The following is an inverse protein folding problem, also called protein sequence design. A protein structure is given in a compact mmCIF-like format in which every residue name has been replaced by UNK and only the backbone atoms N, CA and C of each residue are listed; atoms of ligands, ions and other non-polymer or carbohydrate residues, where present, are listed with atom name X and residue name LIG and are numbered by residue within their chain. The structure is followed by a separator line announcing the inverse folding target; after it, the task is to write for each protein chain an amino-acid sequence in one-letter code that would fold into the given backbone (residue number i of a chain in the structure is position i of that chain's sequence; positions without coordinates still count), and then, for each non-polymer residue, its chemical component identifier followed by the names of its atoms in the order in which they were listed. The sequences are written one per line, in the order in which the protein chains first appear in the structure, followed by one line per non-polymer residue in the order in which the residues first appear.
data_IF_150131386291
#
_entry.id   IF_150131386291
#
_cell.length_a   1.000
_cell.length_b   1.000
_cell.length_c   1.000
_cell.angle_alpha   90.00
_cell.angle_beta   90.00
_cell.angle_gamma   90.00
#
_symmetry.space_group_name_H-M   'P 1'
#
loop_
_entity.id
_entity.type
_entity.pdbx_description
1 polymer ?
#
# COMPACT_ATOMS: atom_id res chain seq x y z
N UNK A 1 14.65 -9.36 7.34
CA UNK A 1 12.67 -9.73 7.65
C UNK A 1 12.53 -9.86 6.00
N UNK A 2 11.49 -11.31 6.41
CA UNK A 2 10.95 -12.38 4.88
C UNK A 2 9.79 -11.66 4.85
N UNK A 3 9.17 -11.15 3.66
CA UNK A 3 7.64 -11.09 3.00
C UNK A 3 6.83 -12.22 2.83
N UNK A 4 7.08 -13.22 3.40
CA UNK A 4 6.07 -14.66 3.26
C UNK A 4 4.99 -14.57 3.74
N UNK A 5 3.99 -13.99 2.85
CA UNK A 5 2.56 -14.11 2.90
C UNK A 5 1.96 -15.96 2.63
N UNK A 6 1.32 -15.77 3.60
CA UNK A 6 -0.20 -16.80 3.03
C UNK A 6 -0.93 -16.62 2.28
N UNK A 7 -1.60 -17.59 1.35
CA UNK A 7 -1.99 -17.39 0.49
C UNK A 7 -3.64 -18.31 1.08
N UNK A 8 -4.40 -17.46 1.34
CA UNK A 8 -5.92 -17.79 1.38
C UNK A 8 -6.85 -17.57 0.10
N UNK A 9 -7.52 -18.89 -0.74
CA UNK A 9 -7.69 -18.94 -1.72
C UNK A 9 -9.46 -19.30 -1.67
N UNK A 10 -10.50 -18.80 -1.62
CA UNK A 10 -11.81 -19.48 -1.75
C UNK A 10 -11.74 -21.29 -2.56
N UNK A 11 -12.09 -22.39 -2.38
CA UNK A 11 -11.88 -23.67 -2.62
C UNK A 11 -12.85 -23.83 -3.75
N UNK A 12 -14.30 -22.69 -4.11
CA UNK A 12 -15.13 -23.08 -4.92
C UNK A 12 -14.94 -22.31 -6.23
N UNK A 13 -15.67 -22.96 -7.44
CA UNK A 13 -15.39 -23.27 -8.66
C UNK A 13 -15.43 -21.46 -9.17
N UNK A 14 -15.92 -20.54 -8.62
CA UNK A 14 -16.14 -19.23 -9.23
C UNK A 14 -14.72 -18.83 -8.81
N UNK A 15 -14.52 -17.41 -10.08
CA UNK A 15 -13.76 -16.54 -10.11
C UNK A 15 -13.54 -15.60 -8.82
N UNK A 16 -12.87 -15.74 -8.09
CA UNK A 16 -12.77 -15.12 -6.51
C UNK A 16 -11.16 -14.40 -6.38
N UNK A 17 -11.15 -13.21 -5.76
CA UNK A 17 -10.04 -12.77 -5.84
C UNK A 17 -9.03 -13.85 -4.71
N UNK A 18 -8.03 -14.15 -4.63
CA UNK A 18 -6.94 -14.23 -3.76
C UNK A 18 -6.93 -13.53 -2.69
N UNK A 19 -6.60 -14.10 -1.62
CA UNK A 19 -5.99 -13.00 -0.52
C UNK A 19 -4.83 -13.63 0.05
N UNK A 20 -3.73 -12.47 -0.07
CA UNK A 20 -2.54 -12.87 0.59
C UNK A 20 -2.40 -12.28 1.95
N UNK A 21 -1.89 -13.00 3.01
CA UNK A 21 -1.83 -12.38 4.30
C UNK A 21 -0.30 -12.57 5.19
N UNK A 22 -0.29 -11.39 5.23
CA UNK A 22 1.01 -11.28 6.27
C UNK A 22 0.80 -10.41 7.65
N UNK A 23 0.82 -11.62 8.87
CA UNK A 23 1.27 -10.82 10.19
C UNK A 23 2.68 -10.79 10.67
N UNK A 24 2.68 -9.76 11.13
CA UNK A 24 4.18 -8.95 11.13
C UNK A 24 4.44 -7.93 12.27
N UNK A 25 4.63 -8.43 13.82
CA UNK A 25 4.76 -7.98 14.81
C UNK A 25 3.10 -7.50 14.99
N UNK A 26 2.86 -5.81 15.36
CA UNK A 26 1.69 -5.20 15.70
C UNK A 26 1.00 -4.69 14.16
N UNK A 27 1.70 -5.17 12.98
CA UNK A 27 0.64 -4.61 11.71
C UNK A 27 0.15 -6.04 10.69
N UNK A 28 -0.73 -6.25 10.56
CA UNK A 28 -1.96 -6.84 9.71
C UNK A 28 -2.01 -6.67 7.99
N UNK A 29 -1.33 -6.84 7.29
CA UNK A 29 -1.40 -6.86 5.77
C UNK A 29 -2.34 -7.48 4.95
N UNK A 30 -3.39 -7.50 4.28
CA UNK A 30 -4.14 -8.56 3.83
C UNK A 30 -3.85 -7.62 2.02
N UNK A 31 -3.65 -8.44 0.96
CA UNK A 31 -3.48 -8.22 -0.40
C UNK A 31 -4.36 -9.02 -1.08
N UNK A 32 -5.33 -7.97 -2.05
CA UNK A 32 -6.09 -8.37 -2.76
C UNK A 32 -5.84 -7.72 -4.76
N UNK A 33 -6.47 -8.87 -5.34
CA UNK A 33 -6.22 -7.98 -7.07
C UNK A 33 -6.96 -6.72 -6.73
N UNK A 34 -8.26 -6.00 -5.49
CA UNK A 34 -8.46 -5.04 -5.89
C UNK A 34 -7.85 -4.10 -4.91
N UNK A 35 -7.37 -4.42 -4.40
CA UNK A 35 -7.01 -3.56 -3.30
C UNK A 35 -5.85 -4.05 -1.82
N UNK A 36 -5.56 -3.20 -1.16
CA UNK A 36 -4.63 -3.86 -0.08
C UNK A 36 -5.46 -3.00 1.32
N UNK A 37 -5.14 -3.59 2.47
CA UNK A 37 -5.71 -3.48 3.79
C UNK A 37 -4.60 -3.73 4.50
N UNK A 38 -4.08 -2.43 5.33
CA UNK A 38 -3.13 -2.44 6.32
C UNK A 38 -3.60 -2.28 7.52
N UNK A 39 -3.62 -2.98 8.28
CA UNK A 39 -4.05 -3.02 9.63
C UNK A 39 -3.05 -2.45 11.08
N UNK A 40 -2.50 -1.73 12.28
CA UNK A 40 -1.81 -2.28 13.18
C UNK A 40 -2.92 -2.07 14.36
N UNK A 41 -2.37 -2.39 15.49
CA UNK A 41 -2.89 -2.62 16.58
C UNK A 41 -3.31 -1.64 17.11
N UNK A 42 -2.86 -0.46 17.23
CA UNK A 42 -3.52 0.18 17.97
C UNK A 42 -3.60 1.57 17.52
N UNK A 43 -3.74 1.70 15.76
CA UNK A 43 -4.18 2.49 15.03
C UNK A 43 -5.34 2.26 14.07
N UNK A 44 -6.35 1.33 14.25
CA UNK A 44 -6.83 0.74 13.51
C UNK A 44 -6.45 0.37 12.10
N UNK A 45 -7.00 0.53 11.07
CA UNK A 45 -6.95 0.09 9.97
C UNK A 45 -7.22 0.74 8.72
N UNK A 46 -6.49 0.94 7.66
CA UNK A 46 -6.17 1.49 5.97
C UNK A 46 -6.80 0.76 5.35
N UNK A 47 -7.76 0.83 4.07
CA UNK A 47 -8.08 0.21 2.77
C UNK A 47 -7.38 0.67 2.11
N UNK A 48 -7.05 0.66 1.24
CA UNK A 48 -6.20 1.10 0.01
C UNK A 48 -6.74 0.20 -1.30
N UNK A 49 -7.49 1.18 -2.28
CA UNK A 49 -8.40 0.94 -3.42
C UNK A 49 -6.76 0.43 -4.56
N UNK A 50 -6.75 -0.19 -4.98
CA UNK A 50 -5.81 -0.49 -6.54
C UNK A 50 -6.01 0.83 -7.42
N UNK A 51 -6.56 1.40 -7.87
CA UNK A 51 -6.68 1.98 -8.22
C UNK A 51 -7.50 3.29 -8.33
N UNK A 52 -7.79 3.98 -7.22
CA UNK A 52 -8.43 5.18 -6.39
C UNK A 52 -7.68 5.77 -5.86
N UNK A 53 -6.52 5.31 -5.28
CA UNK A 53 -5.58 5.63 -4.15
C UNK A 53 -6.04 6.73 -3.07
N UNK A 54 -7.00 6.41 -2.78
CA UNK A 54 -8.10 7.18 -1.40
C UNK A 54 -8.05 6.43 -0.81
N UNK A 55 -7.11 6.28 0.38
CA UNK A 55 -7.42 5.67 1.72
C UNK A 55 -8.37 5.80 2.06
N UNK A 56 -9.27 5.05 3.01
CA UNK A 56 -10.02 4.96 3.99
C UNK A 56 -10.14 4.16 5.22
N UNK A 57 -10.45 4.93 6.03
CA UNK A 57 -10.08 4.11 7.74
C UNK A 57 -10.95 3.62 8.60
N UNK A 58 -10.60 2.61 9.34
CA UNK A 58 -11.88 2.02 10.30
C UNK A 58 -10.84 1.69 11.38
N UNK A 59 -11.60 2.06 12.89
CA UNK A 59 -10.87 1.43 13.82
C UNK A 59 -11.07 0.03 14.07
N UNK A 60 -10.79 -0.59 13.16
CA UNK A 60 -10.58 -2.02 12.77
C UNK A 60 -8.83 -2.35 12.57
N UNK A 61 -8.16 -3.43 13.27
CA UNK A 61 -6.56 -3.87 13.02
C UNK A 61 -6.57 -4.70 12.08
N UNK A 62 -7.60 -5.84 11.99
CA UNK A 62 -7.31 -7.15 11.20
C UNK A 62 -8.63 -7.03 9.94
N UNK A 63 -9.02 -7.93 9.19
CA UNK A 63 -10.06 -8.26 8.68
C UNK A 63 -10.12 -9.58 8.34
N UNK A 64 -11.04 -10.27 8.19
CA UNK A 64 -11.55 -11.74 8.29
C UNK A 64 -10.84 -12.35 6.53
N UNK A 65 -10.06 -13.51 6.90
CA UNK A 65 -9.70 -14.20 5.77
C UNK A 65 -10.56 -14.55 4.68
N UNK A 66 -11.61 -15.00 5.11
CA UNK A 66 -12.58 -14.94 4.01
C UNK A 66 -13.15 -13.89 2.93
N UNK A 67 -12.52 -12.95 3.31
CA UNK A 67 -12.89 -11.47 2.08
C UNK A 67 -11.76 -11.99 0.57
N UNK A 68 -13.08 -11.98 -0.35
CA UNK A 68 -12.36 -12.35 -1.66
C UNK A 68 -13.31 -11.17 -2.78
N UNK A 69 -13.95 -10.72 -2.27
CA UNK A 69 -14.64 -8.67 -2.86
C UNK A 69 -14.62 -7.81 -1.96
N UNK A 70 -14.68 -6.99 -3.08
CA UNK A 70 -14.71 -5.36 -2.05
C UNK A 70 -15.94 -5.26 -1.24
N UNK A 71 -16.87 -6.03 -1.61
CA UNK A 71 -18.35 -5.81 -0.48
C UNK A 71 -18.75 -6.43 0.66
N UNK A 72 -17.39 -7.58 0.82
CA UNK A 72 -17.55 -7.72 1.85
C UNK A 72 -16.13 -7.17 2.69
N UNK A 73 -15.45 -6.52 2.40
CA UNK A 73 -15.06 -5.63 3.25
C UNK A 73 -15.87 -4.61 4.31
N UNK A 74 -15.17 -4.68 5.63
CA UNK A 74 -15.47 -3.87 6.96
C UNK A 74 -16.03 -2.31 6.08
N UNK A 75 -16.95 -1.79 6.79
CA UNK A 75 -17.15 -0.57 6.35
C UNK A 75 -16.24 0.33 6.62
N UNK A 76 -15.67 1.62 5.82
CA UNK A 76 -14.24 2.00 6.34
C UNK A 76 -14.74 3.20 5.54
N UNK A 77 -14.85 4.07 6.84
CA UNK A 77 -15.36 5.57 6.66
C UNK A 77 -14.20 7.16 6.65
N UNK A 78 -14.33 8.45 6.73
CA UNK A 78 -13.76 9.30 6.39
C UNK A 78 -13.23 9.09 8.28
N UNK A 79 -12.10 9.18 8.80
CA UNK A 79 -11.71 9.71 10.02
C UNK A 79 -12.66 10.58 10.94
N UNK A 80 -13.01 10.91 11.42
CA UNK A 80 -13.76 11.87 12.58
C UNK A 80 -13.15 12.45 13.52
N UNK A 81 -13.14 13.86 14.01
CA UNK A 81 -12.20 14.26 14.72
C UNK A 81 -11.00 14.08 14.58
N UNK A 82 -9.93 15.09 15.64
CA UNK A 82 -8.92 15.00 15.63
C UNK A 82 -8.34 13.54 16.38
N UNK A 83 -8.43 12.66 17.27
CA UNK A 83 -8.27 11.64 17.28
C UNK A 83 -7.97 10.72 16.08
N UNK A 84 -8.84 10.87 15.33
CA UNK A 84 -9.00 9.78 14.53
C UNK A 84 -8.36 9.83 12.93
N UNK A 85 -8.08 11.51 12.99
CA UNK A 85 -7.51 11.52 11.87
C UNK A 85 -5.83 11.93 12.32
N UNK A 86 -5.34 12.09 13.71
CA UNK A 86 -3.77 11.63 14.10
C UNK A 86 -3.63 10.01 13.82
N UNK A 87 -4.55 9.30 14.20
CA UNK A 87 -3.86 7.45 13.46
C UNK A 87 -4.49 7.49 12.42
N UNK A 88 -5.18 7.98 11.88
CA UNK A 88 -5.27 7.47 10.18
C UNK A 88 -3.55 7.83 9.38
N UNK A 89 -3.39 9.34 10.25
CA UNK A 89 -1.93 9.74 9.37
C UNK A 89 -1.18 9.26 9.57
N UNK A 90 -0.72 8.48 11.18
CA UNK A 90 0.12 7.98 11.63
C UNK A 90 0.25 6.70 10.79
N UNK A 91 -0.90 5.79 10.48
CA UNK A 91 -0.97 4.36 9.84
C UNK A 91 -0.73 4.84 8.31
N UNK A 92 -0.78 5.77 7.75
CA UNK A 92 -0.71 6.02 6.31
C UNK A 92 0.92 6.13 5.99
N UNK A 93 1.56 6.71 6.92
CA UNK A 93 2.69 6.88 7.14
C UNK A 93 3.47 5.55 7.01
N UNK A 94 2.94 4.74 8.07
CA UNK A 94 3.37 3.61 8.41
C UNK A 94 3.40 2.50 6.92
N UNK A 95 2.03 2.62 6.66
CA UNK A 95 1.95 1.92 5.13
C UNK A 95 2.69 1.93 3.98
N UNK A 96 2.80 3.35 3.76
CA UNK A 96 4.19 3.95 2.72
C UNK A 96 5.41 3.69 3.18
N UNK A 97 5.96 3.89 4.41
CA UNK A 97 7.15 3.07 4.75
C UNK A 97 7.51 1.23 4.68
N UNK A 98 6.26 0.39 5.37
CA UNK A 98 5.95 -0.56 5.24
C UNK A 98 6.17 -1.19 3.24
N UNK A 99 5.53 -0.50 2.29
CA UNK A 99 5.65 -0.63 0.93
C UNK A 99 7.11 -0.04 0.16
N UNK A 100 7.64 0.52 0.77
CA UNK A 100 9.12 0.76 0.69
C UNK A 100 9.82 -0.42 1.15
N UNK A 101 9.94 -0.57 2.36
CA UNK A 101 10.42 -1.78 3.10
C UNK A 101 10.70 -3.22 1.77
N UNK A 102 8.91 -3.46 1.83
CA UNK A 102 8.45 -4.55 0.38
C UNK A 102 9.63 -4.48 -0.58
N UNK A 103 9.43 -3.16 -0.99
CA UNK A 103 9.94 -3.39 -2.37
C UNK A 103 11.66 -3.14 -2.26
N UNK A 104 11.60 -2.93 -0.93
CA UNK A 104 13.25 -3.00 -0.99
C UNK A 104 14.26 -4.73 -1.40
N UNK A 105 12.65 -5.39 -0.12
CA UNK A 105 13.44 -6.95 0.13
C UNK A 105 13.05 -7.75 -1.26
N UNK A 106 11.86 -6.89 -2.06
CA UNK A 106 11.96 -7.79 -3.17
C UNK A 106 12.92 -7.87 -3.80
N UNK A 107 13.66 -6.44 -4.12
CA UNK A 107 14.90 -6.01 -5.18
C UNK A 107 16.05 -7.11 -4.02
N UNK A 108 16.21 -7.01 -2.95
CA UNK A 108 17.20 -8.15 -2.83
C UNK A 108 17.15 -9.20 -2.87
N UNK A 109 15.93 -9.65 -3.22
CA UNK A 109 15.75 -11.37 -2.92
C UNK A 109 15.28 -11.77 -4.39
N UNK A 110 14.77 -11.02 -5.61
CA UNK A 110 14.31 -11.44 -7.04
C UNK A 110 15.28 -10.82 -7.22
N UNK A 111 16.09 -9.58 -6.85
CA UNK A 111 16.65 -9.00 -8.15
C UNK A 111 15.88 -7.77 -8.75
N UNK A 112 16.99 -7.20 -9.83
CA UNK A 112 16.31 -5.48 -10.48
C UNK A 112 15.53 -6.14 -11.46
N UNK A 113 15.94 -7.49 -12.18
CA UNK A 113 15.35 -7.85 -13.39
C UNK A 113 14.05 -8.12 -13.45
N UNK A 114 13.99 -9.15 -12.27
CA UNK A 114 12.69 -9.92 -12.16
C UNK A 114 11.62 -8.59 -11.80
N UNK A 115 12.18 -7.05 -10.97
CA UNK A 115 11.09 -6.06 -10.79
C UNK A 115 10.94 -5.13 -11.87
N UNK A 116 12.26 -5.04 -13.14
CA UNK A 116 11.78 -4.40 -14.07
C UNK A 116 10.35 -5.36 -14.71
N UNK A 117 10.36 -6.32 -15.10
CA UNK A 117 9.84 -7.31 -15.93
C UNK A 117 8.11 -7.03 -15.19
N UNK A 118 7.94 -7.04 -14.16
CA UNK A 118 7.37 -6.65 -12.87
C UNK A 118 6.74 -5.40 -13.12
N UNK A 119 7.02 -4.49 -13.85
CA UNK A 119 6.61 -3.00 -14.26
C UNK A 119 6.76 -2.57 -15.49
N UNK A 120 7.04 -3.54 -16.24
CA UNK A 120 7.03 -3.19 -18.14
C UNK A 120 5.70 -3.24 -18.53
N UNK A 121 4.54 -4.17 -18.05
CA UNK A 121 3.28 -4.32 -18.40
C UNK A 121 1.94 -3.12 -17.58
N UNK A 122 2.89 -2.27 -16.53
CA UNK A 122 2.11 -0.93 -16.67
C UNK A 122 1.86 -0.12 -17.62
N UNK A 123 0.98 0.26 -17.74
CA UNK A 123 0.30 1.35 -18.65
C UNK A 123 0.57 2.39 -18.71
N UNK A 124 1.30 2.92 -17.19
CA UNK A 124 1.95 4.33 -16.85
C UNK A 124 2.97 3.92 -15.48
N UNK A 125 4.01 3.48 -15.87
CA UNK A 125 5.02 3.54 -14.32
C UNK A 125 5.79 5.01 -14.28
N UNK A 126 5.24 5.31 -13.44
CA UNK A 126 5.14 6.97 -12.67
C UNK A 126 6.78 6.81 -12.36
N UNK A 127 7.28 5.81 -11.62
CA UNK A 127 9.06 5.79 -11.31
C UNK A 127 9.29 4.48 -12.03
N UNK A 128 10.94 4.17 -12.15
CA UNK A 128 11.38 3.18 -13.01
C UNK A 128 11.48 2.22 -11.95
N UNK A 129 11.43 1.31 -12.06
CA UNK A 129 12.04 0.06 -10.68
C UNK A 129 12.94 0.11 -10.21
N UNK A 130 14.18 0.82 -10.52
CA UNK A 130 14.81 0.57 -9.85
C UNK A 130 14.84 1.89 -8.55
N UNK A 131 14.09 3.00 -8.84
CA UNK A 131 13.94 4.03 -7.78
C UNK A 131 12.41 3.57 -7.25
N UNK A 132 11.20 2.81 -7.34
CA UNK A 132 10.53 2.37 -6.66
C UNK A 132 10.35 2.45 -5.23
N UNK A 133 11.49 1.42 -4.26
CA UNK A 133 11.69 1.78 -2.82
C UNK A 133 11.87 2.97 -2.44
N UNK A 134 13.10 4.12 -3.48
CA UNK A 134 13.29 5.42 -2.50
C UNK A 134 12.41 6.18 -2.82
N UNK A 135 11.39 5.92 -3.84
CA UNK A 135 10.22 6.48 -3.90
C UNK A 135 8.66 6.43 -2.85
N UNK A 136 8.69 5.31 -2.47
CA UNK A 136 8.03 4.88 -1.38
C UNK A 136 8.27 5.45 -0.31
N UNK A 137 9.65 5.62 0.25
CA UNK A 137 10.38 6.00 1.31
C UNK A 137 10.30 7.34 1.03
N UNK A 138 10.27 8.27 0.08
CA UNK A 138 10.54 9.71 0.26
C UNK A 138 8.58 10.12 0.58
N UNK A 139 7.86 9.25 0.11
CA UNK A 139 6.25 9.44 0.56
C UNK A 139 5.69 9.35 1.88
N UNK A 140 6.74 8.21 2.44
CA UNK A 140 6.57 7.63 3.90
C UNK A 140 7.14 8.91 4.84
N UNK A 141 8.40 10.03 4.60
CA UNK A 141 8.36 11.16 5.04
C UNK A 141 7.91 12.42 4.95
N UNK A 142 7.02 12.25 3.78
CA UNK A 142 6.25 13.45 3.53
C UNK A 142 4.97 14.26 5.29
N UNK A 143 5.65 15.37 5.16
CA UNK A 143 4.41 16.03 6.59
C UNK A 143 3.00 16.21 5.53
N UNK A 144 2.37 15.14 5.56
CA UNK A 144 0.96 15.05 5.14
C UNK A 144 0.04 15.84 6.41
N UNK A 145 0.55 16.16 7.51
CA UNK A 145 -0.13 17.18 8.65
C UNK A 145 0.26 18.46 7.97
N UNK A 146 1.00 18.78 7.57
CA UNK A 146 1.61 20.33 7.56
C UNK A 146 1.42 20.83 6.22
N UNK A 147 1.09 20.53 5.02
CA UNK A 147 0.58 20.75 3.73
C UNK A 147 -0.10 21.80 3.28
N UNK A 148 0.72 22.78 3.75
CA UNK A 148 0.00 23.96 3.51
C UNK A 148 0.56 24.25 1.36
N UNK A 149 1.37 23.35 1.39
CA UNK A 149 1.60 23.81 -0.40
C UNK A 149 1.40 22.83 -1.27
N UNK A 150 0.94 23.28 -2.42
CA UNK A 150 0.43 22.49 -3.44
C UNK A 150 1.60 21.41 -3.87
N UNK A 151 0.59 19.73 -3.53
CA UNK A 151 1.45 18.59 -3.95
C UNK A 151 2.28 19.22 -5.84
N UNK A 152 1.57 20.09 -6.12
CA UNK A 152 2.43 20.05 -7.86
C UNK A 152 3.86 20.61 -7.50
N UNK A 153 4.03 22.07 -6.29
CA UNK A 153 5.21 22.25 -5.96
C UNK A 153 6.34 21.14 -5.44
N UNK A 154 5.84 20.02 -4.49
CA UNK A 154 6.39 18.80 -3.99
C UNK A 154 7.00 17.97 -5.23
N UNK A 155 6.54 17.69 -6.04
CA UNK A 155 6.29 16.26 -6.63
C UNK A 155 7.40 16.80 -8.22
N UNK A 156 7.58 18.13 -8.58
CA UNK A 156 8.30 18.74 -9.56
C UNK A 156 10.06 17.68 -8.90
N UNK A 157 10.71 17.38 -8.03
CA UNK A 157 11.72 16.70 -7.87
C UNK A 157 11.81 15.36 -8.45
N UNK A 158 10.79 14.98 -8.79
CA UNK A 158 10.50 13.47 -9.33
C UNK A 158 10.19 13.33 -10.84
N UNK A 159 9.93 14.28 -11.28
CA UNK A 159 9.83 14.79 -12.42
C UNK A 159 10.82 13.91 -13.31
N UNK A 160 10.65 12.58 -13.90
CA UNK A 160 11.28 11.86 -14.95
C UNK A 160 11.33 12.63 -16.04
N UNK A 161 12.69 13.46 -16.54
CA UNK A 161 13.08 13.93 -17.89
C UNK A 161 13.16 12.98 -18.89
N UNK A 162 12.20 12.78 -19.69
CA UNK A 162 11.73 11.84 -20.89
C UNK A 162 13.13 11.52 -21.29
N UNK A 163 13.94 10.38 -20.91
CA UNK A 163 15.11 10.22 -21.93
C UNK A 163 15.13 10.14 -23.06
N UNK A 164 15.55 11.30 -23.83
CA UNK A 164 15.49 11.07 -25.42
C UNK A 164 15.60 9.72 -26.12
N UNK A 165 15.18 8.92 -26.94
CA UNK A 165 15.84 8.16 -27.50
C UNK A 165 16.71 8.32 -28.52
#
# INVERSE_FOLDING_TARGET
MGFGFQRHRDHGTDVRSTCYRLDQNESHISLWAFGMFFGHRELGGLYLDRFDFCPSWAPVESVSLAIHWPDELPVFTRPQGRPQWQRARKLWKSLLAWIADYETWVHSTAGLDYRRECVETWLRPFVRAEKTPAAWRFLSQQRWDQQNQPLARTLKRYTIQAGTA
#
